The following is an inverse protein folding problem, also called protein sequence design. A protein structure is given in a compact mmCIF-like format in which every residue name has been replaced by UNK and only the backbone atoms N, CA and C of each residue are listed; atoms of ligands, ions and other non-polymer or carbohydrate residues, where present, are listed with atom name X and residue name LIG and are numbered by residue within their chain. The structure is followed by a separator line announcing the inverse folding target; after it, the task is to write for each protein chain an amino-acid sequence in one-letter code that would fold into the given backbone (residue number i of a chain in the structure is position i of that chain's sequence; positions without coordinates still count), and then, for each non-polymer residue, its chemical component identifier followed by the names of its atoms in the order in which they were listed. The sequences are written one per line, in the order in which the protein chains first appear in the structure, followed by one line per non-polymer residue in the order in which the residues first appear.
data_IF_891332073619
#
_entry.id   IF_891332073619
#
_cell.length_a   1.000
_cell.length_b   1.000
_cell.length_c   1.000
_cell.angle_alpha   90.00
_cell.angle_beta   90.00
_cell.angle_gamma   90.00
#
_symmetry.space_group_name_H-M   'P 1'
#
loop_
_entity.id
_entity.type
_entity.pdbx_description
1 polymer ?
#
# COMPACT_ATOMS: atom_id res chain seq x y z
N UNK A 1 -11.62 -2.50 -17.22
CA UNK A 1 -10.23 -2.63 -17.01
C UNK A 1 -9.37 -3.02 -18.27
N UNK A 2 -8.19 -2.85 -18.20
CA UNK A 2 -7.38 -3.18 -19.19
C UNK A 2 -6.73 -4.46 -19.10
N UNK A 3 -6.40 -4.50 -20.53
CA UNK A 3 -5.83 -6.13 -20.58
C UNK A 3 -4.87 -6.70 -19.29
N UNK A 4 -3.91 -5.82 -19.09
CA UNK A 4 -2.75 -6.07 -17.85
C UNK A 4 -3.28 -5.80 -16.44
N UNK A 5 -4.69 -6.53 -16.42
CA UNK A 5 -5.32 -6.38 -14.76
C UNK A 5 -4.59 -7.07 -13.96
N UNK A 6 -3.76 -8.49 -14.31
CA UNK A 6 -3.23 -9.25 -13.84
C UNK A 6 -1.81 -8.72 -12.65
N UNK A 7 -1.06 -7.37 -13.43
CA UNK A 7 -0.27 -6.25 -12.88
C UNK A 7 -0.76 -5.76 -11.85
N UNK A 8 -1.68 -5.43 -10.93
CA UNK A 8 -1.99 -4.32 -10.35
C UNK A 8 -1.38 -4.68 -9.03
N UNK A 9 -0.77 -3.70 -8.50
CA UNK A 9 0.20 -3.64 -7.20
C UNK A 9 -0.77 -2.90 -6.56
N UNK A 10 -0.82 -3.33 -4.74
CA UNK A 10 -1.61 -2.71 -3.59
C UNK A 10 -0.79 -2.06 -3.19
N UNK A 11 0.65 -1.56 -3.63
CA UNK A 11 1.24 -0.75 -2.55
C UNK A 11 1.64 0.53 -3.97
N UNK A 12 1.18 0.68 -5.14
CA UNK A 12 1.79 1.38 -5.75
C UNK A 12 0.94 1.02 -7.41
N UNK A 13 0.58 2.48 -8.24
CA UNK A 13 0.00 2.08 -9.32
C UNK A 13 0.82 2.13 -10.36
N UNK A 14 0.92 1.38 -11.76
CA UNK A 14 1.56 1.19 -12.50
C UNK A 14 0.46 1.32 -14.12
N UNK A 15 1.19 2.24 -14.74
CA UNK A 15 0.30 2.56 -15.67
C UNK A 15 1.37 2.39 -17.34
N UNK A 16 0.56 1.18 -18.14
CA UNK A 16 1.35 0.86 -19.10
C UNK A 16 0.29 -0.08 -20.38
N UNK A 17 0.51 -0.28 -21.50
CA UNK A 17 0.21 -0.90 -22.79
C UNK A 17 0.87 -2.11 -22.91
N UNK A 18 -0.04 -2.97 -22.96
CA UNK A 18 0.58 -4.37 -23.88
C UNK A 18 1.16 -4.29 -25.26
N UNK A 19 2.06 -5.06 -26.00
CA UNK A 19 1.77 -5.49 -27.53
C UNK A 19 2.06 -6.79 -27.68
N UNK A 20 1.64 -7.49 -28.63
CA UNK A 20 1.29 -8.49 -29.28
C UNK A 20 1.57 -8.77 -30.53
N UNK A 21 2.67 -8.74 -31.34
CA UNK A 21 2.53 -9.24 -32.56
C UNK A 21 3.47 -10.29 -33.05
N UNK A 22 2.83 -10.51 -34.34
CA UNK A 22 2.86 -12.21 -34.71
C UNK A 22 4.40 -11.55 -35.95
N UNK A 23 5.24 -12.99 -36.13
CA UNK A 23 6.40 -12.45 -37.38
C UNK A 23 5.93 -14.16 -37.63
N UNK A 24 6.42 -13.87 -38.55
CA UNK A 24 7.06 -15.05 -39.71
C UNK A 24 6.00 -15.79 -40.55
N UNK A 25 4.99 -14.36 -40.81
CA UNK A 25 3.79 -15.01 -41.29
C UNK A 25 3.54 -15.74 -42.59
N UNK A 26 4.58 -16.16 -42.96
CA UNK A 26 4.75 -16.70 -44.55
C UNK A 26 5.37 -18.42 -44.34
N UNK A 27 5.40 -18.79 -42.92
CA UNK A 27 5.68 -20.20 -41.93
C UNK A 27 4.50 -21.01 -41.58
N UNK A 28 4.71 -22.29 -41.77
CA UNK A 28 3.95 -22.86 -40.76
C UNK A 28 4.27 -22.71 -39.27
N UNK A 29 5.53 -21.84 -39.10
CA UNK A 29 5.78 -21.86 -37.97
C UNK A 29 5.98 -20.33 -36.84
N UNK A 30 4.56 -19.65 -37.12
CA UNK A 30 4.42 -18.61 -36.43
C UNK A 30 4.97 -18.50 -34.96
N UNK A 31 5.25 -17.19 -35.09
CA UNK A 31 5.83 -16.43 -34.12
C UNK A 31 5.54 -15.33 -33.31
N UNK A 32 6.04 -15.22 -32.18
CA UNK A 32 5.21 -13.90 -31.35
C UNK A 32 6.33 -13.28 -31.02
N UNK A 33 6.45 -12.19 -30.69
CA UNK A 33 6.66 -10.64 -29.87
C UNK A 33 5.65 -9.86 -28.96
N UNK A 34 6.30 -10.14 -27.80
CA UNK A 34 5.60 -9.77 -27.08
C UNK A 34 5.97 -9.05 -25.98
N UNK A 35 5.52 -7.54 -26.06
CA UNK A 35 5.56 -6.31 -25.04
C UNK A 35 4.79 -6.10 -24.27
N UNK A 36 5.57 -5.54 -22.94
CA UNK A 36 4.51 -4.31 -22.35
C UNK A 36 5.87 -3.03 -22.01
N UNK A 37 5.13 -1.79 -22.36
CA UNK A 37 5.90 -0.41 -22.16
C UNK A 37 4.70 0.00 -20.96
N UNK A 38 5.49 0.80 -19.78
CA UNK A 38 4.94 1.38 -18.90
C UNK A 38 5.69 2.23 -17.89
N UNK A 39 5.12 2.43 -17.22
CA UNK A 39 6.07 3.75 -16.16
C UNK A 39 5.12 3.68 -14.74
N UNK A 40 6.19 3.92 -13.62
CA UNK A 40 5.61 4.05 -12.53
C UNK A 40 6.00 4.76 -11.67
N UNK A 41 5.51 5.67 -10.56
CA UNK A 41 4.38 5.38 -9.87
C UNK A 41 3.49 6.36 -10.69
N UNK A 42 2.42 5.30 -11.38
CA UNK A 42 1.66 6.33 -12.06
C UNK A 42 0.92 7.49 -12.07
N UNK A 43 1.23 8.04 -10.79
CA UNK A 43 0.33 9.30 -10.33
C UNK A 43 2.00 10.45 -10.93
N UNK A 44 3.02 10.04 -10.51
CA UNK A 44 4.47 10.98 -10.33
C UNK A 44 5.02 10.00 -10.53
N UNK A 45 5.16 9.59 -12.43
CA UNK A 45 6.39 9.03 -12.56
C UNK A 45 7.52 9.30 -12.21
N UNK A 46 8.27 8.40 -12.06
CA UNK A 46 9.81 8.34 -11.83
C UNK A 46 10.70 7.11 -13.07
N UNK A 47 10.29 6.39 -12.77
CA UNK A 47 10.62 5.55 -14.15
C UNK A 47 9.62 4.96 -15.14
N UNK A 48 10.20 4.33 -16.41
CA UNK A 48 9.59 3.89 -17.35
C UNK A 48 10.30 2.70 -17.53
N UNK A 49 9.66 1.73 -18.36
CA UNK A 49 10.64 0.58 -18.38
C UNK A 49 9.61 0.38 -19.57
N UNK A 50 10.55 -0.68 -21.08
CA UNK A 50 9.84 -1.78 -21.92
C UNK A 50 10.46 -3.26 -21.50
N UNK A 51 9.51 -4.15 -21.64
CA UNK A 51 9.81 -5.40 -21.44
C UNK A 51 9.47 -6.20 -22.69
N UNK A 52 10.72 -6.95 -23.43
CA UNK A 52 10.21 -7.39 -25.20
C UNK A 52 10.67 -8.79 -24.67
N UNK A 53 9.50 -9.40 -25.00
CA UNK A 53 9.86 -10.92 -25.11
C UNK A 53 9.81 -11.81 -26.08
N UNK A 54 11.21 -12.25 -27.14
CA UNK A 54 11.24 -12.43 -28.30
C UNK A 54 10.72 -14.55 -27.91
N UNK A 55 9.94 -14.21 -29.08
CA UNK A 55 9.62 -16.12 -29.45
C UNK A 55 9.09 -16.67 -27.87
N UNK A 56 7.83 -16.25 -27.35
CA UNK A 56 7.14 -16.93 -26.04
C UNK A 56 6.92 -18.33 -26.03
N UNK A 57 6.94 -19.13 -25.31
CA UNK A 57 6.75 -20.15 -25.75
C UNK A 57 5.16 -20.25 -25.38
N UNK A 58 4.96 -21.05 -26.54
CA UNK A 58 3.32 -20.80 -26.91
C UNK A 58 2.30 -21.38 -26.38
N UNK A 59 3.03 -22.72 -25.45
CA UNK A 59 2.38 -23.36 -24.28
C UNK A 59 2.04 -22.80 -23.27
N UNK A 60 2.95 -22.05 -22.98
CA UNK A 60 2.85 -21.08 -21.45
C UNK A 60 2.21 -19.85 -21.81
N UNK A 61 1.88 -19.62 -22.55
CA UNK A 61 1.48 -18.05 -23.59
C UNK A 61 1.91 -17.27 -24.08
N UNK A 62 1.75 -16.13 -24.90
CA UNK A 62 2.64 -15.39 -26.17
C UNK A 62 1.79 -13.74 -25.79
N UNK A 63 0.76 -14.03 -25.12
CA UNK A 63 0.22 -12.40 -24.90
C UNK A 63 1.01 -11.34 -24.01
N UNK A 64 1.77 -10.23 -24.41
CA UNK A 64 1.91 -8.96 -23.82
C UNK A 64 2.09 -9.36 -21.82
N UNK A 65 0.73 -8.91 -22.19
CA UNK A 65 -0.71 -9.68 -20.62
C UNK A 65 0.05 -10.28 -19.87
N UNK A 66 0.71 -11.58 -20.49
CA UNK A 66 1.00 -13.18 -19.65
C UNK A 66 2.48 -13.39 -19.57
N UNK A 67 3.13 -12.68 -20.58
CA UNK A 67 4.43 -12.90 -20.54
C UNK A 67 5.53 -11.48 -20.16
N UNK A 68 5.47 -10.47 -20.65
CA UNK A 68 6.07 -9.04 -20.78
C UNK A 68 5.12 -8.37 -19.31
N UNK A 69 4.12 -8.07 -18.93
CA UNK A 69 3.45 -7.50 -17.86
C UNK A 69 4.36 -8.28 -16.99
N UNK A 70 4.24 -9.28 -16.34
CA UNK A 70 4.42 -9.72 -15.33
C UNK A 70 6.06 -9.58 -14.62
N UNK A 71 6.88 -9.53 -15.75
CA UNK A 71 8.55 -9.00 -15.93
C UNK A 71 8.56 -7.51 -15.41
N UNK A 72 7.68 -6.97 -16.20
CA UNK A 72 7.62 -5.56 -15.83
C UNK A 72 7.36 -5.41 -14.46
N UNK A 73 6.33 -6.28 -14.03
CA UNK A 73 5.88 -6.11 -12.56
C UNK A 73 7.15 -5.84 -11.60
N UNK A 74 7.78 -7.51 -11.85
CA UNK A 74 8.74 -7.54 -10.72
C UNK A 74 9.80 -6.39 -10.40
N UNK A 75 10.18 -6.06 -11.62
CA UNK A 75 10.81 -4.80 -11.88
C UNK A 75 10.48 -3.71 -10.79
N UNK A 76 9.26 -3.57 -11.25
CA UNK A 76 8.45 -2.17 -10.72
C UNK A 76 8.89 -2.16 -9.51
N UNK A 77 8.55 -3.48 -8.68
CA UNK A 77 8.33 -3.72 -7.24
C UNK A 77 9.54 -3.78 -6.48
N UNK A 78 10.57 -4.63 -7.28
CA UNK A 78 12.15 -4.02 -6.81
C UNK A 78 12.12 -2.95 -6.79
N UNK A 79 12.38 -2.35 -7.83
CA UNK A 79 13.14 -0.61 -8.16
C UNK A 79 12.09 0.18 -6.53
N UNK A 80 10.76 -0.28 -6.54
CA UNK A 80 10.07 0.12 -5.26
C UNK A 80 10.81 0.25 -3.75
N UNK A 81 10.80 -1.44 -3.70
CA UNK A 81 11.65 -1.50 -2.52
C UNK A 81 13.20 -1.22 -2.40
N UNK A 82 13.59 -0.69 -2.97
CA UNK A 82 14.86 -0.25 -2.97
C UNK A 82 14.97 1.37 -3.22
N UNK A 83 14.11 2.06 -3.25
CA UNK A 83 13.73 3.17 -3.43
C UNK A 83 13.32 3.98 -2.19
N UNK A 84 13.86 4.57 -1.18
CA UNK A 84 13.54 5.08 -0.01
C UNK A 84 12.51 6.49 -0.36
N UNK A 85 12.49 7.09 -1.83
CA UNK A 85 11.77 8.38 -1.70
C UNK A 85 10.75 8.05 -2.06
N UNK A 86 10.45 7.14 -3.00
CA UNK A 86 9.05 6.48 -3.62
C UNK A 86 7.86 6.38 -2.40
N UNK A 87 8.79 4.93 -1.65
CA UNK A 87 8.43 5.02 -0.39
C UNK A 87 7.52 6.10 0.79
N UNK A 88 8.58 6.65 0.76
CA UNK A 88 7.82 7.81 1.67
C UNK A 88 6.57 8.58 0.92
N UNK A 89 6.76 9.16 -0.18
CA UNK A 89 5.92 9.69 -1.13
C UNK A 89 4.47 9.16 -0.86
N UNK A 90 3.97 7.72 -0.82
CA UNK A 90 3.39 6.87 -1.14
C UNK A 90 2.68 6.91 0.63
N UNK A 91 4.05 6.42 1.38
CA UNK A 91 3.61 6.70 3.41
C UNK A 91 3.13 7.99 3.75
N UNK A 92 3.28 8.98 2.81
CA UNK A 92 2.62 10.18 3.55
C UNK A 92 1.15 11.12 3.11
N UNK A 93 0.91 10.03 1.68
CA UNK A 93 0.19 10.05 1.00
C UNK A 93 -1.31 8.90 2.14
N UNK A 94 -0.92 7.78 2.08
CA UNK A 94 -1.20 6.85 3.06
C UNK A 94 -1.97 7.62 5.10
N UNK A 95 -1.50 8.25 5.06
CA UNK A 95 -1.19 8.99 6.35
C UNK A 95 -1.89 10.23 6.21
N UNK A 96 -2.23 11.02 5.07
CA UNK A 96 -2.60 12.04 4.90
C UNK A 96 -4.31 11.60 4.18
N UNK A 97 -4.44 10.09 3.56
CA UNK A 97 -5.90 10.04 3.29
C UNK A 97 -6.23 8.34 4.56
N UNK A 98 -5.83 8.34 4.87
CA UNK A 98 -6.18 7.85 6.54
C UNK A 98 -6.51 9.23 7.30
N UNK A 99 -5.99 10.15 7.16
CA UNK A 99 -6.45 11.49 8.83
C UNK A 99 -7.91 11.82 8.08
N UNK A 100 -7.99 11.44 7.09
CA UNK A 100 -9.88 11.80 6.80
C UNK A 100 -10.54 10.38 7.37
N UNK A 101 -10.34 9.44 8.03
CA UNK A 101 -11.08 8.03 8.24
C UNK A 101 -10.02 7.53 9.33
N UNK A 102 -9.44 8.06 10.24
CA UNK A 102 -8.99 7.80 11.55
C UNK A 102 -10.48 8.14 12.25
N UNK A 103 -10.82 6.87 12.61
CA UNK A 103 -12.24 6.91 13.89
C UNK A 103 -11.73 7.58 14.96
N UNK A 104 -12.19 9.14 15.01
CA UNK A 104 -11.45 9.70 16.03
C UNK A 104 -11.92 9.72 16.96
N UNK A 105 -10.83 9.52 18.40
CA UNK A 105 -11.20 9.10 19.46
C UNK A 105 -12.66 9.76 20.18
N UNK A 106 -13.62 9.66 20.06
CA UNK A 106 -14.85 10.19 20.87
C UNK A 106 -14.61 11.24 21.85
N UNK A 107 -14.29 12.28 22.12
CA UNK A 107 -13.74 12.96 23.72
C UNK A 107 -15.41 13.56 23.73
N UNK A 108 -16.32 13.17 25.02
CA UNK A 108 -17.37 13.87 25.36
C UNK A 108 -16.93 15.69 25.58
N UNK A 109 -17.78 16.49 24.71
CA UNK A 109 -17.31 17.72 25.14
C UNK A 109 -17.81 18.20 26.41
N UNK A 110 -18.70 17.55 27.25
CA UNK A 110 -18.60 18.05 28.42
C UNK A 110 -18.01 18.01 29.72
N UNK A 111 -17.28 16.92 29.30
CA UNK A 111 -16.34 16.55 30.63
C UNK A 111 -14.70 16.08 30.07
N UNK A 112 -14.53 16.52 28.49
CA UNK A 112 -12.90 16.08 28.40
C UNK A 112 -13.00 14.70 28.52
N UNK A 113 -13.45 14.28 28.86
CA UNK A 113 -13.50 12.17 28.45
C UNK A 113 -13.45 11.68 27.22
N UNK A 114 -12.30 10.55 27.29
CA UNK A 114 -11.90 9.67 26.34
C UNK A 114 -12.77 8.57 26.50
N UNK A 115 -13.56 8.69 25.08
CA UNK A 115 -14.91 7.62 25.12
C UNK A 115 -14.34 6.69 23.85
N UNK A 116 -15.10 5.51 24.31
CA UNK A 116 -14.74 4.10 22.95
C UNK A 116 -13.06 3.78 22.51
N UNK A 117 -12.00 3.03 23.52
CA UNK A 117 -10.86 3.01 23.10
C UNK A 117 -11.11 1.26 22.80
N UNK A 118 -11.79 1.04 23.29
CA UNK A 118 -12.10 -0.67 22.93
C UNK A 118 -11.76 -1.22 21.53
N UNK A 119 -11.13 -2.21 21.64
CA UNK A 119 -11.27 -2.70 19.92
C UNK A 119 -10.59 -2.06 18.76
N UNK A 120 -9.85 -0.89 19.61
CA UNK A 120 -9.10 -0.17 18.47
C UNK A 120 -7.86 -0.40 18.24
N UNK A 121 -6.91 -0.01 17.49
CA UNK A 121 -5.60 -0.22 17.38
C UNK A 121 -4.53 0.80 17.91
N UNK A 122 -3.95 0.06 18.78
CA UNK A 122 -3.06 1.04 19.35
C UNK A 122 -2.06 2.28 18.72
N UNK A 123 -1.75 1.80 17.43
CA UNK A 123 -0.98 2.39 16.50
C UNK A 123 -1.98 3.72 15.78
N UNK A 124 -3.03 3.73 15.82
CA UNK A 124 -4.10 4.91 15.69
C UNK A 124 -4.30 5.44 16.57
N UNK A 125 -4.50 5.06 18.11
CA UNK A 125 -4.92 5.82 19.14
C UNK A 125 -3.77 6.93 19.72
N UNK A 126 -2.45 5.78 19.96
CA UNK A 126 -1.60 6.50 21.12
C UNK A 126 -1.27 7.65 20.17
N UNK A 127 -0.93 8.56 18.98
CA UNK A 127 -0.53 9.58 18.54
C UNK A 127 -1.87 10.90 18.79
N UNK A 128 -2.83 10.08 18.56
CA UNK A 128 -4.48 11.21 19.44
C UNK A 128 -4.46 10.94 21.04
N UNK A 129 -4.21 10.22 21.36
CA UNK A 129 -4.19 10.10 22.98
C UNK A 129 -2.66 11.51 23.69
N UNK A 130 -1.51 10.95 22.60
CA UNK A 130 -0.28 11.66 22.86
C UNK A 130 -0.55 13.14 22.53
N UNK A 131 -1.20 13.94 21.45
CA UNK A 131 -1.77 15.33 21.20
C UNK A 131 -2.63 15.99 22.17
N UNK A 132 -3.60 14.98 22.99
CA UNK A 132 -4.50 15.32 24.05
C UNK A 132 -3.54 15.79 24.87
N UNK A 133 -2.50 15.05 25.39
CA UNK A 133 -1.57 15.67 26.60
C UNK A 133 -1.83 14.35 27.57
N UNK A 134 -1.96 12.96 27.80
CA UNK A 134 -2.56 11.75 27.96
C UNK A 134 -0.49 11.40 27.83
N UNK A 135 -0.13 11.03 29.25
CA UNK A 135 0.77 10.26 28.73
C UNK A 135 0.21 8.55 28.93
N UNK A 136 0.68 8.12 28.37
CA UNK A 136 0.24 6.60 27.98
C UNK A 136 0.93 5.52 28.23
N UNK A 137 0.79 4.62 28.82
CA UNK A 137 1.32 3.31 29.56
C UNK A 137 0.60 2.32 28.99
N UNK A 138 1.08 1.36 28.26
CA UNK A 138 0.61 -0.43 27.30
C UNK A 138 1.38 -1.45 27.95
N UNK A 139 0.35 -2.36 28.64
CA UNK A 139 0.57 -3.79 28.93
C UNK A 139 0.50 -4.84 28.27
N UNK A 140 0.68 -5.10 27.79
CA UNK A 140 0.12 -6.99 26.82
C UNK A 140 0.99 -6.65 25.63
N UNK A 141 1.24 -8.05 24.67
CA UNK A 141 1.73 -8.25 23.41
C UNK A 141 1.70 -7.63 22.28
N UNK A 142 -0.06 -7.68 22.42
CA UNK A 142 -0.84 -7.14 20.90
C UNK A 142 -1.05 -6.00 20.06
N UNK A 143 -1.52 -5.53 19.83
CA UNK A 143 -2.23 -4.01 19.26
C UNK A 143 -3.53 -3.70 19.56
N UNK A 144 -4.59 -4.26 19.97
CA UNK A 144 -5.96 -4.15 20.18
C UNK A 144 -5.69 -3.72 21.74
N UNK A 145 -6.80 -2.77 21.90
CA UNK A 145 -6.96 -2.36 23.32
C UNK A 145 -8.45 -3.06 23.96
N UNK A 146 -7.80 -3.80 24.92
CA UNK A 146 -9.22 -4.61 25.57
C UNK A 146 -9.65 -3.86 27.03
N UNK A 147 -8.78 -2.95 27.46
CA UNK A 147 -8.91 -2.30 28.20
C UNK A 147 -8.59 -1.04 28.49
N UNK A 148 -8.94 0.01 28.96
CA UNK A 148 -8.00 1.00 29.82
C UNK A 148 -8.60 2.05 30.71
N UNK A 149 -7.85 2.40 31.35
CA UNK A 149 -8.11 3.36 32.71
C UNK A 149 -6.93 4.55 32.69
N UNK A 150 -8.44 5.71 33.06
CA UNK A 150 -7.70 7.05 32.85
C UNK A 150 -7.53 7.59 34.55
N UNK A 151 -6.44 7.60 34.67
CA UNK A 151 -5.68 8.49 35.52
C UNK A 151 -5.50 10.05 35.80
N UNK A 152 -6.37 11.08 36.34
CA UNK A 152 -6.34 12.33 36.31
C UNK A 152 -5.61 12.42 37.83
N UNK A 153 -4.51 13.07 37.73
CA UNK A 153 -4.19 14.01 38.85
C UNK A 153 -3.99 15.73 38.21
N UNK A 154 -3.88 16.36 39.24
CA UNK A 154 -3.83 17.95 39.56
C UNK A 154 -3.04 18.51 38.03
N UNK A 155 -2.21 17.57 37.80
CA UNK A 155 -1.24 18.08 36.51
C UNK A 155 -1.00 17.24 35.48
N UNK A 156 -1.24 15.79 35.77
CA UNK A 156 -0.95 14.72 34.79
C UNK A 156 -2.30 13.98 34.18
N UNK A 157 -2.30 13.98 33.32
CA UNK A 157 -3.83 13.38 32.94
C UNK A 157 -2.81 11.43 31.88
N UNK A 158 -2.77 10.82 32.82
CA UNK A 158 -2.06 9.30 32.35
C UNK A 158 -3.22 8.36 31.82
N UNK A 159 -3.29 7.31 30.93
CA UNK A 159 -4.15 6.40 30.88
C UNK A 159 -2.92 5.03 30.14
N UNK A 160 -3.37 4.19 30.94
CA UNK A 160 -2.92 2.48 30.65
C UNK A 160 -3.96 1.89 30.17
N UNK A 161 -3.33 1.37 29.09
CA UNK A 161 -3.89 0.50 28.53
C UNK A 161 -3.76 -0.79 28.15
N UNK A 162 -4.33 -1.94 28.16
CA UNK A 162 -4.11 -3.33 27.89
C UNK A 162 -4.60 -3.94 26.99
N UNK A 163 -3.54 -4.81 26.44
CA UNK A 163 -3.34 -5.33 24.79
C UNK A 163 -3.63 -6.48 24.53
N UNK A 164 -4.44 -6.91 23.41
CA UNK A 164 -4.28 -8.46 22.99
C UNK A 164 -3.72 -8.49 21.96
#
# INVERSE_FOLDING_TARGET
GGTAYNIRSKEFKIAGKTGTCQVDYNTDNVQYISTFVGYFPAKKPKYSCIVVIHKPNKNKGYYGSTVAAPVFKKIAEKLYSITPEIKAEFAWKDITNNKLNLNKIKIDKKNGEIKNLYGKNLNEVLPQLENLGYEVDYRGKGLIIKKYNIIKKSNTKKIILELS
#
